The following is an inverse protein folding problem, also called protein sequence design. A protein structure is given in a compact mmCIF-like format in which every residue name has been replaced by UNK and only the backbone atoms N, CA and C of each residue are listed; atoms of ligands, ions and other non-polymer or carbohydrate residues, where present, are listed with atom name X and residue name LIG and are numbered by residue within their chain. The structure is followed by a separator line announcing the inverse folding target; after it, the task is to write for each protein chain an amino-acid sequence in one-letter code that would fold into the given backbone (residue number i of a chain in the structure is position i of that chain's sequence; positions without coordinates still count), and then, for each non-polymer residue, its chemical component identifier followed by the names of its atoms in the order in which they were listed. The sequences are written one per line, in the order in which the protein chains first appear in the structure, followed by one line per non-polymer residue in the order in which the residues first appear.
data_IF_454842472548
#
_entry.id   IF_454842472548
#
_cell.length_a   1.000
_cell.length_b   1.000
_cell.length_c   1.000
_cell.angle_alpha   90.00
_cell.angle_beta   90.00
_cell.angle_gamma   90.00
#
_symmetry.space_group_name_H-M   'P 1'
#
loop_
_entity.id
_entity.type
_entity.pdbx_description
1 polymer ?
#
# COMPACT_ATOMS: atom_id res chain seq x y z
N UNK A 1 1.57 -14.37 15.86
CA UNK A 1 0.36 -14.07 15.30
C UNK A 1 0.68 -14.52 13.79
N UNK A 2 1.21 -13.77 13.10
CA UNK A 2 1.33 -13.38 11.46
C UNK A 2 1.77 -14.65 10.88
N UNK A 3 3.06 -15.10 11.42
CA UNK A 3 3.54 -16.19 11.30
C UNK A 3 3.00 -17.58 11.29
N UNK A 4 1.77 -17.37 12.80
CA UNK A 4 1.25 -18.94 13.09
C UNK A 4 -0.07 -18.36 12.10
N UNK A 5 -0.69 -17.35 11.88
CA UNK A 5 -1.62 -17.51 10.92
C UNK A 5 -0.92 -17.82 9.22
N UNK A 6 -0.27 -17.87 9.01
CA UNK A 6 0.48 -18.12 7.97
C UNK A 6 1.36 -19.54 7.52
N UNK A 7 0.94 -19.96 8.83
CA UNK A 7 1.66 -21.44 8.92
C UNK A 7 0.11 -22.57 8.99
N UNK A 8 -0.82 -21.61 9.58
CA UNK A 8 -2.25 -22.66 9.29
C UNK A 8 -2.62 -22.32 8.08
N UNK A 9 -2.85 -20.96 6.98
CA UNK A 9 -3.18 -21.22 5.78
C UNK A 9 -2.37 -22.28 4.59
N UNK A 10 -0.72 -22.17 4.79
CA UNK A 10 0.28 -23.47 4.74
C UNK A 10 -0.25 -25.05 5.11
N UNK A 11 -1.27 -25.60 5.88
CA UNK A 11 -1.03 -26.82 6.78
C UNK A 11 -2.41 -27.01 6.78
N UNK A 12 -3.09 -26.13 7.75
CA UNK A 12 -4.59 -26.26 8.08
C UNK A 12 -5.51 -26.64 6.84
N UNK A 13 -6.08 -27.52 7.02
CA UNK A 13 -7.70 -28.07 5.63
C UNK A 13 -8.74 -26.70 6.50
N UNK A 14 -8.35 -26.03 7.37
CA UNK A 14 -9.59 -25.29 8.36
C UNK A 14 -8.96 -23.90 8.19
N UNK A 15 -10.01 -22.52 7.67
CA UNK A 15 -9.37 -21.51 7.44
C UNK A 15 -10.25 -21.08 8.97
N UNK A 16 -9.66 -20.89 9.74
CA UNK A 16 -10.06 -20.30 11.06
C UNK A 16 -10.89 -18.71 11.08
N UNK A 17 -11.28 -18.69 12.38
CA UNK A 17 -12.62 -17.53 11.87
C UNK A 17 -11.03 -16.05 12.31
N UNK A 18 -10.15 -16.84 13.18
CA UNK A 18 -9.19 -15.86 13.39
C UNK A 18 -8.20 -15.38 11.91
N UNK A 19 -7.81 -16.01 11.41
CA UNK A 19 -7.53 -15.84 9.78
C UNK A 19 -8.52 -15.28 9.07
N UNK A 20 -9.77 -15.55 8.97
CA UNK A 20 -10.54 -14.81 8.02
C UNK A 20 -10.76 -13.44 8.82
N UNK A 21 -10.85 -12.83 9.90
CA UNK A 21 -10.63 -11.97 10.45
C UNK A 21 -9.61 -11.05 10.02
N UNK A 22 -8.39 -11.34 10.42
CA UNK A 22 -7.27 -11.02 10.18
C UNK A 22 -6.88 -10.40 8.13
N UNK A 23 -7.32 -11.55 7.96
CA UNK A 23 -7.50 -10.91 5.88
C UNK A 23 -8.30 -10.04 5.79
N UNK A 24 -9.65 -9.99 6.75
CA UNK A 24 -10.64 -9.33 6.31
C UNK A 24 -10.41 -7.77 7.03
N UNK A 25 -9.64 -7.62 7.98
CA UNK A 25 -9.16 -6.40 8.55
C UNK A 25 -8.10 -5.57 8.05
N UNK A 26 -7.71 -6.66 7.09
CA UNK A 26 -6.58 -6.01 6.50
C UNK A 26 -7.11 -4.65 5.57
N UNK A 27 -8.08 -4.98 5.22
CA UNK A 27 -8.71 -3.99 4.07
C UNK A 27 -8.98 -2.90 4.95
N UNK A 28 -9.24 -2.50 6.12
CA UNK A 28 -9.16 -1.43 7.08
C UNK A 28 -7.78 -1.15 7.48
N UNK A 29 -6.69 -1.53 7.37
CA UNK A 29 -5.40 -1.15 7.32
C UNK A 29 -4.81 -1.07 5.44
N UNK A 30 -4.76 -0.30 5.00
CA UNK A 30 -4.42 -0.04 3.84
C UNK A 30 -2.67 0.38 3.45
N UNK A 31 -2.15 -0.53 4.45
CA UNK A 31 -0.31 -0.39 4.56
C UNK A 31 0.09 -1.42 3.52
N UNK A 32 1.22 -1.07 2.86
CA UNK A 32 1.44 -1.98 2.18
C UNK A 32 2.12 -3.88 2.67
N UNK A 33 2.48 -3.68 3.86
CA UNK A 33 2.89 -4.93 4.34
C UNK A 33 1.71 -6.06 4.95
N UNK A 34 0.50 -5.16 5.25
CA UNK A 34 -0.63 -6.00 5.43
C UNK A 34 -1.76 -6.44 3.68
N UNK A 35 -0.95 -5.53 2.73
CA UNK A 35 -2.00 -6.11 1.53
C UNK A 35 -0.62 -7.65 0.96
N UNK A 36 0.49 -7.05 1.18
CA UNK A 36 1.24 -8.30 0.71
C UNK A 36 0.93 -9.66 1.32
N UNK A 37 0.86 -9.31 2.60
CA UNK A 37 0.62 -10.72 3.59
C UNK A 37 -0.44 -11.50 3.25
N UNK A 38 -1.14 -10.26 2.75
CA UNK A 38 -3.09 -11.00 2.65
C UNK A 38 -2.79 -11.55 1.38
N UNK A 39 -1.94 -11.00 0.19
CA UNK A 39 -1.68 -11.51 -1.18
C UNK A 39 -1.31 -13.07 -1.10
N UNK A 40 -0.22 -12.34 -0.57
CA UNK A 40 0.71 -14.32 0.02
C UNK A 40 0.00 -15.31 0.50
N UNK A 41 -0.74 -15.05 1.58
CA UNK A 41 -2.06 -15.88 1.73
C UNK A 41 -3.28 -16.09 1.45
N UNK A 42 -3.37 -15.59 0.39
CA UNK A 42 -4.73 -16.26 -0.44
C UNK A 42 -4.02 -16.75 -1.86
N UNK A 43 -3.14 -16.48 -2.24
CA UNK A 43 -1.83 -17.08 -3.31
C UNK A 43 -1.75 -18.43 -2.37
N UNK A 44 -1.47 -18.70 -1.53
CA UNK A 44 -1.12 -20.22 -0.76
C UNK A 44 -2.41 -20.81 -0.72
N UNK A 45 -3.59 -20.39 -0.21
CA UNK A 45 -4.64 -20.97 0.01
C UNK A 45 -5.55 -21.01 -1.80
N UNK A 46 -5.34 -20.13 -2.78
CA UNK A 46 -5.63 -20.75 -4.03
C UNK A 46 -4.54 -21.83 -4.62
N UNK A 47 -3.15 -22.10 -4.02
CA UNK A 47 -2.47 -22.89 -4.95
C UNK A 47 -3.03 -24.47 -4.37
N UNK A 48 -3.36 -24.45 -3.26
CA UNK A 48 -3.54 -25.52 -2.56
C UNK A 48 -5.11 -26.13 -3.05
N UNK A 49 -6.18 -25.65 -3.13
CA UNK A 49 -7.73 -25.40 -3.95
C UNK A 49 -7.36 -26.08 -5.12
N UNK A 50 -6.56 -25.38 -6.06
CA UNK A 50 -6.07 -25.55 -6.79
C UNK A 50 -5.65 -26.76 -7.29
N UNK A 51 -4.59 -27.78 -6.35
CA UNK A 51 -3.87 -29.25 -6.45
C UNK A 51 -5.09 -29.70 -5.81
N UNK A 52 -6.27 -29.27 -4.99
CA UNK A 52 -7.57 -30.22 -4.57
C UNK A 52 -7.59 -30.50 -2.90
N UNK A 53 -6.88 -29.43 -2.45
CA UNK A 53 -6.59 -29.98 -0.67
C UNK A 53 -8.28 -29.38 -0.56
N UNK A 54 -8.86 -29.65 0.87
CA UNK A 54 -9.88 -29.41 1.12
C UNK A 54 -10.25 -28.43 2.01
N UNK A 55 -9.93 -27.19 1.73
CA UNK A 55 -10.05 -25.84 2.24
C UNK A 55 -11.49 -25.78 3.09
N UNK A 56 -11.82 -26.16 4.68
CA UNK A 56 -13.39 -25.30 4.81
C UNK A 56 -12.81 -24.55 5.89
N UNK A 57 -14.10 -23.48 4.74
CA UNK A 57 -13.91 -21.97 6.15
C UNK A 57 -14.88 -22.21 7.38
N UNK A 58 -14.26 -21.96 8.58
CA UNK A 58 -14.94 -21.82 9.73
C UNK A 58 -16.12 -20.85 9.73
N UNK A 59 -16.03 -19.76 9.51
CA UNK A 59 -17.37 -19.03 9.44
C UNK A 59 -18.68 -19.72 8.75
N UNK A 60 -18.39 -19.54 7.25
CA UNK A 60 -19.37 -19.77 6.76
C UNK A 60 -19.62 -21.33 6.69
N UNK A 61 -19.19 -22.35 6.88
CA UNK A 61 -19.05 -24.12 6.91
C UNK A 61 -18.45 -24.39 5.89
N UNK A 62 -18.38 -23.42 4.44
CA UNK A 62 -18.39 -23.50 2.87
C UNK A 62 -17.07 -24.44 3.49
N UNK A 63 -16.45 -25.49 1.98
CA UNK A 63 -15.68 -25.97 1.55
C UNK A 63 -15.11 -25.57 0.25
N UNK A 64 -14.03 -24.85 0.22
CA UNK A 64 -13.96 -23.97 -0.90
C UNK A 64 -13.36 -25.14 -2.43
N UNK A 65 -13.91 -25.01 -3.25
CA UNK A 65 -13.46 -24.78 -4.61
C UNK A 65 -13.04 -23.93 -5.01
N UNK A 66 -12.17 -23.93 -6.43
CA UNK A 66 -11.32 -22.57 -6.97
C UNK A 66 -12.78 -21.59 -7.32
N UNK A 67 -14.28 -22.06 -7.87
CA UNK A 67 -14.75 -21.00 -7.97
C UNK A 67 -15.24 -20.26 -6.56
N UNK A 68 -15.90 -20.88 -5.65
CA UNK A 68 -15.90 -20.24 -4.39
C UNK A 68 -14.92 -19.64 -3.43
N UNK A 69 -13.95 -19.72 -3.89
CA UNK A 69 -12.80 -19.39 -3.21
C UNK A 69 -12.68 -17.87 -4.10
N UNK A 70 -12.60 -18.26 -5.74
CA UNK A 70 -12.30 -16.70 -6.39
C UNK A 70 -13.49 -15.84 -6.48
N UNK A 71 -15.02 -16.57 -5.81
CA UNK A 71 -15.73 -15.40 -5.36
C UNK A 71 -15.66 -15.02 -4.05
N UNK A 72 -15.39 -15.53 -3.01
CA UNK A 72 -14.76 -15.02 -1.76
C UNK A 72 -13.75 -14.30 -1.79
N UNK A 73 -12.87 -14.08 -2.92
CA UNK A 73 -11.39 -13.01 -2.63
C UNK A 73 -12.18 -11.48 -3.87
N UNK A 74 -13.26 -12.23 -4.43
CA UNK A 74 -13.83 -11.43 -5.52
C UNK A 74 -14.74 -9.95 -4.81
N UNK A 75 -15.38 -10.57 -3.42
CA UNK A 75 -16.36 -10.16 -2.56
C UNK A 75 -16.10 -9.27 -1.95
N UNK A 76 -14.93 -9.78 -0.93
CA UNK A 76 -14.32 -9.00 -0.10
C UNK A 76 -13.05 -8.45 -0.01
N UNK A 77 -12.65 -8.60 -1.47
CA UNK A 77 -10.95 -7.80 -1.03
C UNK A 77 -11.16 -6.77 -2.66
N UNK A 78 -9.90 -5.57 -2.47
CA UNK A 78 -9.78 -5.08 -3.72
C UNK A 78 -9.49 -5.49 -4.78
N UNK A 79 -10.26 -4.70 -6.31
CA UNK A 79 -9.60 -5.27 -7.10
C UNK A 79 -8.13 -5.62 -7.51
N UNK A 80 -7.39 -5.03 -7.13
CA UNK A 80 -5.59 -4.66 -6.72
C UNK A 80 -5.20 -6.32 -5.68
N UNK A 81 -5.49 -6.32 -5.11
CA UNK A 81 -5.47 -8.04 -4.43
C UNK A 81 -6.03 -8.95 -4.84
N UNK A 82 -7.41 -8.61 -5.65
CA UNK A 82 -7.74 -9.76 -6.53
C UNK A 82 -7.11 -10.09 -7.59
N UNK A 83 -6.78 -9.06 -8.30
CA UNK A 83 -5.51 -8.88 -9.07
C UNK A 83 -4.20 -9.64 -9.44
N UNK A 84 -3.36 -9.44 -8.17
CA UNK A 84 -2.86 -9.75 -7.89
C UNK A 84 -2.67 -11.23 -7.46
N UNK A 85 -3.64 -12.08 -6.73
CA UNK A 85 -3.89 -12.92 -6.41
C UNK A 85 -4.42 -14.29 -7.58
N UNK A 86 -5.16 -13.43 -8.83
CA UNK A 86 -5.49 -14.51 -10.08
C UNK A 86 -5.02 -14.33 -11.22
N UNK A 87 -4.52 -13.07 -11.66
CA UNK A 87 -3.88 -13.05 -12.98
C UNK A 87 -2.51 -12.83 -13.19
N UNK A 88 -1.81 -12.99 -14.44
CA UNK A 88 -0.62 -12.91 -15.15
C UNK A 88 0.03 -11.57 -14.23
N UNK A 89 1.21 -12.05 -13.87
CA UNK A 89 2.11 -10.63 -13.24
C UNK A 89 1.82 -9.24 -14.35
N UNK A 90 1.59 -9.56 -15.66
CA UNK A 90 2.09 -8.52 -17.04
C UNK A 90 0.98 -7.75 -16.85
N UNK A 91 -0.32 -8.60 -16.65
CA UNK A 91 -1.84 -7.97 -16.58
C UNK A 91 -2.81 -7.79 -15.09
N UNK A 92 -1.55 -7.75 -13.69
CA UNK A 92 -2.07 -7.44 -12.82
C UNK A 92 -2.00 -5.91 -12.29
N UNK A 93 -2.78 -5.28 -11.92
CA UNK A 93 -3.41 -4.24 -11.45
C UNK A 93 -2.11 -3.35 -11.08
N UNK A 94 -1.93 -2.18 -10.94
CA UNK A 94 -0.65 -1.32 -10.35
C UNK A 94 -1.49 -0.21 -9.73
N UNK A 95 -0.77 -0.46 -7.90
CA UNK A 95 -1.71 0.32 -7.35
C UNK A 95 -0.25 1.52 -6.32
N UNK A 96 -0.93 2.74 -6.52
CA UNK A 96 0.23 3.85 -5.72
C UNK A 96 0.06 3.82 -4.66
N UNK A 97 1.13 4.46 -3.78
CA UNK A 97 0.76 4.80 -2.20
C UNK A 97 1.44 5.74 -1.72
N UNK A 98 0.80 6.45 -1.09
CA UNK A 98 1.29 7.85 -0.08
C UNK A 98 2.31 7.37 1.10
N UNK A 99 2.62 8.53 1.78
CA UNK A 99 3.56 8.55 2.84
C UNK A 99 2.77 9.19 4.21
N UNK A 100 2.05 8.03 5.07
CA UNK A 100 1.90 9.28 6.20
C UNK A 100 2.49 9.10 7.46
N UNK A 101 2.95 9.33 8.60
CA UNK A 101 4.19 10.02 9.17
C UNK A 101 3.49 8.80 10.68
N UNK A 102 4.32 8.00 11.12
CA UNK A 102 4.52 7.13 12.24
C UNK A 102 5.25 7.42 13.35
N UNK A 103 5.37 6.59 14.43
CA UNK A 103 6.25 6.72 15.66
C UNK A 103 7.95 6.11 14.62
N UNK A 104 8.99 7.17 14.38
CA UNK A 104 10.16 6.01 14.02
C UNK A 104 10.40 6.91 12.20
N UNK A 105 9.30 7.02 11.43
CA UNK A 105 8.88 7.12 10.19
C UNK A 105 7.86 7.05 9.58
N UNK A 106 7.95 6.24 8.12
CA UNK A 106 6.43 6.65 7.39
C UNK A 106 6.43 5.05 7.14
N UNK A 107 4.52 5.05 7.01
CA UNK A 107 3.64 3.63 6.92
C UNK A 107 3.42 4.47 5.12
N UNK A 108 3.89 3.27 4.20
CA UNK A 108 3.21 3.26 3.03
C UNK A 108 1.84 2.91 2.65
N UNK A 109 0.97 3.74 2.36
CA UNK A 109 -0.57 3.41 2.72
C UNK A 109 -1.26 3.67 0.93
N UNK A 110 -2.25 2.82 0.61
CA UNK A 110 -2.59 2.71 -0.93
C UNK A 110 -3.35 4.01 -0.75
N UNK A 111 -2.82 4.52 -2.02
CA UNK A 111 -3.60 5.61 -2.34
C UNK A 111 -4.84 5.43 -3.11
N UNK A 112 -5.88 6.65 -3.05
CA UNK A 112 -6.99 6.16 -3.75
C UNK A 112 -6.99 6.52 -5.40
N UNK A 113 -6.00 7.31 -5.88
CA UNK A 113 -5.39 7.22 -7.09
C UNK A 113 -4.21 7.40 -7.25
N UNK A 114 -4.03 7.35 -9.14
CA UNK A 114 -2.72 7.44 -9.39
C UNK A 114 -2.48 9.40 -9.68
N UNK A 115 -3.35 9.63 -9.27
CA UNK A 115 -3.30 11.23 -9.31
C UNK A 115 -3.09 12.15 -8.29
N UNK A 116 -3.02 11.53 -6.82
CA UNK A 116 -3.27 12.06 -5.73
C UNK A 116 -1.71 12.47 -5.50
N UNK A 117 -1.78 14.18 -5.59
CA UNK A 117 -0.71 14.80 -4.96
C UNK A 117 0.49 14.44 -4.20
N UNK A 118 1.66 14.50 -4.28
CA UNK A 118 3.02 14.21 -3.58
C UNK A 118 3.32 15.32 -2.75
N UNK A 119 2.93 16.17 -3.06
CA UNK A 119 3.52 18.11 -2.66
C UNK A 119 2.58 18.88 -3.46
N UNK A 120 2.80 20.12 -2.43
CA UNK A 120 2.15 21.34 -2.88
C UNK A 120 2.92 22.33 -2.98
N UNK A 121 2.37 22.82 -4.42
CA UNK A 121 3.34 23.77 -5.21
C UNK A 121 3.28 25.30 -4.30
N UNK A 122 4.93 25.65 -4.22
CA UNK A 122 5.05 26.77 -3.14
C UNK A 122 5.21 27.91 -4.58
N UNK A 123 6.11 28.20 -5.38
CA UNK A 123 6.57 28.97 -6.40
C UNK A 123 7.69 28.56 -7.41
N UNK A 124 7.26 29.08 -8.54
CA UNK A 124 8.19 28.97 -9.50
C UNK A 124 9.51 29.70 -9.88
N UNK A 125 10.69 28.94 -10.23
CA UNK A 125 11.50 30.04 -9.59
C UNK A 125 12.63 30.23 -11.14
N UNK A 126 11.92 29.64 -12.23
CA UNK A 126 11.97 29.65 -13.27
C UNK A 126 10.85 28.37 -14.04
N UNK A 127 10.68 28.85 -15.73
CA UNK A 127 10.04 27.74 -16.11
C UNK A 127 10.27 26.47 -16.53
N UNK A 128 11.53 26.56 -15.86
CA UNK A 128 12.44 25.30 -15.61
C UNK A 128 12.15 24.33 -14.44
N UNK A 129 12.18 25.06 -13.08
CA UNK A 129 12.23 25.14 -12.06
C UNK A 129 11.13 25.38 -11.28
N UNK A 130 10.39 24.49 -9.92
CA UNK A 130 9.33 24.99 -8.81
C UNK A 130 9.79 24.42 -7.54
N UNK A 131 9.78 25.48 -6.55
CA UNK A 131 9.56 25.09 -5.32
C UNK A 131 8.45 24.32 -5.02
N UNK A 132 8.47 23.41 -4.25
CA UNK A 132 7.36 22.45 -3.63
C UNK A 132 7.71 22.05 -2.40
N UNK A 133 6.49 22.10 -1.25
CA UNK A 133 6.69 21.08 -0.46
C UNK A 133 6.32 19.67 -0.28
N UNK A 134 7.01 19.19 -0.11
CA UNK A 134 6.54 17.54 0.33
C UNK A 134 5.43 17.37 1.21
N UNK A 135 4.63 16.87 0.91
CA UNK A 135 3.14 16.76 1.59
C UNK A 135 3.42 15.94 2.81
N UNK A 136 3.95 14.60 2.88
CA UNK A 136 4.43 13.83 3.90
C UNK A 136 5.64 14.34 5.01
N UNK A 137 6.34 15.15 4.13
CA UNK A 137 7.56 15.51 5.49
C UNK A 137 7.18 16.99 5.70
N UNK A 138 6.32 17.67 5.10
CA UNK A 138 6.93 19.19 5.62
C UNK A 138 8.34 19.47 4.52
N UNK A 139 8.79 19.02 4.09
CA UNK A 139 10.41 19.61 3.37
C UNK A 139 9.94 20.53 2.03
N UNK A 140 11.03 21.01 2.35
CA UNK A 140 10.93 21.97 0.89
C UNK A 140 11.75 21.15 -0.23
N UNK A 141 11.52 20.96 -1.42
CA UNK A 141 12.47 20.45 -2.46
C UNK A 141 12.21 21.52 -3.88
N UNK A 142 13.01 21.51 -4.38
CA UNK A 142 13.25 21.84 -5.91
C UNK A 142 12.42 20.79 -7.31
N UNK A 143 11.80 21.21 -7.84
CA UNK A 143 11.02 20.34 -8.74
C UNK A 143 11.38 20.69 -9.98
N UNK A 144 12.32 19.80 -10.71
CA UNK A 144 12.79 19.77 -11.96
C UNK A 144 11.32 19.30 -13.32
N UNK A 145 10.96 20.44 -13.51
CA UNK A 145 9.29 20.28 -14.21
C UNK A 145 9.64 19.30 -15.75
N UNK A 146 10.90 19.80 -15.83
CA UNK A 146 11.32 18.97 -17.28
C UNK A 146 11.84 17.62 -16.96
N UNK A 147 12.58 16.95 -15.92
CA UNK A 147 12.41 16.35 -15.97
C UNK A 147 11.76 15.23 -14.72
N UNK A 148 10.54 15.84 -14.10
CA UNK A 148 9.81 15.20 -13.30
C UNK A 148 10.66 14.63 -11.95
N UNK A 149 11.75 15.24 -11.93
CA UNK A 149 12.73 15.05 -10.30
C UNK A 149 12.69 16.09 -9.58
N UNK A 150 12.89 15.58 -8.13
CA UNK A 150 12.74 16.47 -7.05
C UNK A 150 14.31 15.86 -6.23
N UNK A 151 14.76 17.19 -5.80
CA UNK A 151 16.11 17.46 -4.66
C UNK A 151 15.50 18.31 -3.66
N UNK A 152 16.03 17.50 -2.51
CA UNK A 152 15.70 18.55 -1.27
C UNK A 152 16.57 20.06 -1.35
N UNK A 153 15.53 21.05 -1.19
CA UNK A 153 16.41 22.12 -0.65
C UNK A 153 17.28 22.28 0.41
N UNK A 154 18.39 22.28 0.63
CA UNK A 154 19.08 22.43 1.44
C UNK A 154 20.10 23.80 1.63
N UNK A 155 20.20 23.92 2.89
CA UNK A 155 20.61 25.32 3.45
C UNK A 155 22.22 25.19 3.35
N UNK A 156 22.56 26.27 2.81
CA UNK A 156 24.10 26.65 3.88
C UNK A 156 24.60 26.03 4.40
N UNK A 157 23.52 25.86 5.32
CA UNK A 157 24.11 25.28 7.06
C UNK A 157 24.06 23.53 6.97
N UNK A 158 23.47 23.22 5.36
CA UNK A 158 23.48 21.71 5.46
C UNK A 158 22.25 21.61 5.85
N UNK A 159 20.52 21.96 6.12
CA UNK A 159 19.59 21.55 6.55
C UNK A 159 18.39 21.73 5.81
N UNK A 160 17.57 20.77 6.34
CA UNK A 160 16.40 20.64 5.48
C UNK A 160 15.25 21.95 6.06
N UNK A 161 15.18 22.25 4.96
CA UNK A 161 14.06 23.63 5.40
C UNK A 161 12.30 23.30 5.17
N UNK A 162 11.87 24.00 5.57
CA UNK A 162 9.86 23.90 5.57
C UNK A 162 9.48 25.28 5.37
N UNK A 163 8.73 25.51 4.34
CA UNK A 163 7.43 26.64 3.91
C UNK A 163 7.07 27.17 5.21
N UNK A 164 7.11 28.27 5.56
CA UNK A 164 6.14 28.71 6.48
C UNK A 164 5.69 29.87 5.35
N UNK A 165 3.98 29.56 5.66
CA UNK A 165 2.63 29.73 4.59
C UNK A 165 2.47 31.56 5.62
N UNK A 166 2.28 31.87 6.51
CA UNK A 166 2.39 32.66 7.27
C UNK A 166 2.88 33.77 6.96
N UNK A 167 4.38 33.49 7.18
CA UNK A 167 5.34 34.52 6.95
C UNK A 167 6.39 34.78 5.50
N UNK A 168 5.49 33.89 4.86
CA UNK A 168 5.98 33.66 3.36
C UNK A 168 7.67 33.77 3.32
N UNK A 169 8.17 32.60 3.95
CA UNK A 169 9.57 32.11 3.92
C UNK A 169 9.80 30.95 4.38
N UNK A 170 11.24 30.72 3.79
CA UNK A 170 12.08 29.04 4.05
C UNK A 170 12.79 29.01 5.43
N UNK A 171 11.97 28.20 5.94
CA UNK A 171 13.07 27.90 7.69
C UNK A 171 13.33 27.02 7.72
N UNK A 172 14.76 27.04 7.95
CA UNK A 172 15.67 25.99 7.94
C UNK A 172 14.68 24.71 9.88
N UNK A 173 14.89 23.70 9.84
CA UNK A 173 14.51 22.31 10.88
C UNK A 173 15.55 22.52 11.69
#
# INVERSE_FOLDING_TARGET
MKNQLFDEAKRSDILSKELISNLLESMQYSSISFIEWTIDVLKILRTRIERGDKIKDEVSGIIYDKKSFQEFVKKNFSSYIYSQTFMDPKKAEKVYFTMEACEGGYNLVMAASSKEKTYKWISSLSERFSLVEMIATGIVYIKDNKNNSYMPFISENGKYCRYDVEAGKILEL
#
